data_IF_602582133628
#
_entry.id   IF_602582133628
#
_cell.length_a   1.000
_cell.length_b   1.000
_cell.length_c   1.000
_cell.angle_alpha   90.00
_cell.angle_beta   90.00
_cell.angle_gamma   90.00
#
_symmetry.space_group_name_H-M   'P 1'
#
loop_
_entity.id
_entity.type
_entity.pdbx_description
1 polymer ?
#
# COMPACT_ATOMS: atom_id res chain seq x y z
N UNK A 1 1.13 -17.26 -8.20
CA UNK A 1 1.92 -17.45 -6.88
C UNK A 1 0.69 -17.43 -6.03
N UNK A 2 -0.50 -16.62 -5.99
CA UNK A 2 -1.26 -16.39 -5.06
C UNK A 2 -0.81 -14.99 -4.12
N UNK A 3 -0.17 -14.12 -4.20
CA UNK A 3 0.54 -13.04 -3.57
C UNK A 3 -0.47 -12.12 -3.58
N UNK A 4 -1.48 -12.15 -2.59
CA UNK A 4 -2.72 -11.26 -2.28
C UNK A 4 -2.29 -10.24 -1.80
N UNK A 5 -1.03 -10.01 -1.28
CA UNK A 5 -0.63 -8.55 -0.52
C UNK A 5 0.31 -8.33 -0.92
N UNK A 6 0.17 -6.84 -1.06
CA UNK A 6 1.27 -6.16 -1.87
C UNK A 6 1.40 -5.20 -0.36
N UNK A 7 2.91 -5.41 0.33
CA UNK A 7 3.00 -4.48 1.40
C UNK A 7 4.46 -3.63 1.22
N UNK A 8 3.85 -1.94 1.66
CA UNK A 8 4.76 -1.27 1.25
C UNK A 8 5.03 -0.43 2.15
N UNK A 9 6.02 -0.10 2.99
CA UNK A 9 6.06 0.63 3.99
C UNK A 9 6.50 2.07 3.52
N UNK A 10 6.19 3.59 3.95
CA UNK A 10 6.43 4.48 3.68
C UNK A 10 7.36 5.34 4.89
N UNK A 11 8.24 5.58 5.36
CA UNK A 11 9.27 5.77 6.18
C UNK A 11 10.39 7.08 6.18
N UNK A 12 10.17 7.96 6.76
CA UNK A 12 11.20 9.26 7.39
C UNK A 12 12.36 8.28 7.94
N UNK A 13 13.06 7.88 6.78
CA UNK A 13 14.53 7.24 7.32
C UNK A 13 15.54 8.59 7.52
N UNK A 14 16.62 8.16 8.93
CA UNK A 14 17.95 9.31 9.16
C UNK A 14 18.38 9.50 7.83
N UNK A 15 18.90 10.76 7.71
CA UNK A 15 19.59 11.05 6.58
C UNK A 15 18.61 11.48 5.01
N UNK A 16 17.37 10.96 5.10
CA UNK A 16 17.03 11.82 4.14
C UNK A 16 15.90 13.28 4.75
N UNK A 17 15.33 14.04 3.91
CA UNK A 17 15.01 15.44 4.17
C UNK A 17 13.55 14.99 3.39
N UNK A 18 12.23 14.86 3.95
CA UNK A 18 11.53 14.97 3.52
C UNK A 18 10.53 15.99 2.67
N UNK A 19 10.23 15.97 1.82
CA UNK A 19 9.33 16.88 0.78
C UNK A 19 8.53 17.61 1.77
N UNK A 20 7.60 17.19 2.44
CA UNK A 20 6.56 17.37 3.05
C UNK A 20 7.23 18.15 4.25
N UNK A 21 6.78 19.31 5.04
CA UNK A 21 7.26 20.08 6.38
C UNK A 21 5.71 19.63 6.80
N UNK A 22 6.23 20.08 7.87
CA UNK A 22 5.09 20.61 9.13
C UNK A 22 4.41 21.72 9.36
N UNK A 23 2.93 21.98 9.29
CA UNK A 23 2.08 22.83 8.85
C UNK A 23 2.72 24.21 9.24
N UNK A 24 3.84 24.44 10.46
CA UNK A 24 4.69 25.81 10.69
C UNK A 24 5.65 25.80 9.64
N UNK A 25 5.65 25.50 8.81
CA UNK A 25 6.77 25.22 7.85
C UNK A 25 8.08 24.70 8.39
N UNK A 26 8.21 23.98 9.79
CA UNK A 26 9.63 23.10 9.75
C UNK A 26 9.37 21.94 9.31
N UNK A 27 10.44 21.37 9.04
CA UNK A 27 11.36 19.88 8.74
C UNK A 27 10.40 18.91 9.46
N UNK A 28 10.58 18.05 8.60
CA UNK A 28 10.06 16.61 9.45
C UNK A 28 11.10 15.76 10.11
N UNK A 29 11.28 14.93 11.26
CA UNK A 29 12.06 14.57 11.61
C UNK A 29 11.96 13.25 11.45
N UNK A 30 13.32 11.96 11.38
CA UNK A 30 13.41 10.91 11.50
C UNK A 30 12.52 9.84 12.15
N UNK A 31 11.48 9.18 12.02
CA UNK A 31 10.34 8.36 12.31
C UNK A 31 9.14 9.46 12.65
N UNK A 32 9.09 10.10 12.48
CA UNK A 32 7.83 11.26 12.41
C UNK A 32 6.78 10.82 11.44
N UNK A 33 7.36 10.09 10.17
CA UNK A 33 6.79 9.60 9.47
C UNK A 33 6.93 8.14 9.43
N UNK A 34 5.89 7.17 9.55
CA UNK A 34 5.95 5.69 9.65
C UNK A 34 4.86 5.00 9.19
N UNK A 35 4.61 4.73 8.33
CA UNK A 35 3.12 4.05 7.66
C UNK A 35 3.47 2.93 6.97
N UNK A 36 2.18 1.70 6.87
CA UNK A 36 2.57 0.57 5.92
C UNK A 36 1.47 0.71 5.06
N UNK A 37 1.46 0.63 3.42
CA UNK A 37 0.33 0.40 3.02
C UNK A 37 0.58 -1.11 2.64
N UNK A 38 -0.76 -1.74 2.49
CA UNK A 38 -1.33 -2.67 2.43
C UNK A 38 -2.18 -2.77 1.07
N UNK A 39 -1.85 -2.84 0.12
CA UNK A 39 -2.80 -2.91 -1.08
C UNK A 39 -3.52 -4.66 -1.44
N UNK A 40 -4.39 -4.43 -1.95
CA UNK A 40 -5.15 -5.75 -2.75
C UNK A 40 -4.48 -6.04 -3.68
N UNK A 41 -3.83 -7.07 -4.09
CA UNK A 41 -2.54 -7.61 -5.12
C UNK A 41 -3.20 -8.41 -6.47
N UNK A 42 -3.84 -9.02 -6.51
CA UNK A 42 -4.61 -10.03 -6.87
C UNK A 42 -6.12 -9.71 -7.84
N UNK A 43 -7.12 -8.95 -7.25
CA UNK A 43 -8.20 -8.71 -8.07
C UNK A 43 -8.84 -7.08 -8.15
N UNK A 44 -9.54 -6.74 -7.89
CA UNK A 44 -9.84 -5.13 -8.15
C UNK A 44 -10.00 -4.32 -9.52
N UNK A 45 -9.10 -3.59 -9.46
CA UNK A 45 -9.50 -2.77 -10.90
C UNK A 45 -8.36 -3.23 -12.21
N UNK A 46 -7.36 -4.04 -11.78
CA UNK A 46 -6.31 -4.31 -12.26
C UNK A 46 -6.77 -5.82 -13.30
N UNK A 47 -8.51 -6.32 -12.97
CA UNK A 47 -9.33 -7.21 -13.44
C UNK A 47 -8.95 -7.27 -14.71
N UNK A 48 -8.51 -7.41 -15.56
CA UNK A 48 -8.15 -7.99 -17.12
C UNK A 48 -9.99 -8.59 -17.82
N UNK A 49 -10.90 -8.13 -17.16
CA UNK A 49 -12.47 -8.08 -17.33
C UNK A 49 -13.19 -6.93 -18.30
N UNK A 50 -13.22 -7.75 -19.41
CA UNK A 50 -13.49 -5.99 -20.35
C UNK A 50 -13.60 -6.40 -21.63
N UNK A 51 -14.06 -5.34 -22.29
CA UNK A 51 -13.45 -5.47 -24.29
C UNK A 51 -13.29 -4.11 -24.85
N UNK A 52 -13.48 -4.40 -26.26
CA UNK A 52 -14.22 -3.18 -27.07
C UNK A 52 -15.24 -3.62 -27.80
N UNK A 53 -16.01 -2.80 -28.26
CA UNK A 53 -17.52 -2.61 -29.35
C UNK A 53 -16.95 -1.55 -30.38
N UNK A 54 -17.35 -1.98 -31.32
CA UNK A 54 -17.63 -1.08 -32.64
C UNK A 54 -16.09 -0.44 -33.02
N UNK A 55 -14.87 -1.12 -32.45
CA UNK A 55 -13.49 -0.52 -32.48
C UNK A 55 -13.42 0.42 -34.13
N UNK A 56 -12.57 1.46 -33.90
CA UNK A 56 -11.86 2.26 -34.93
C UNK A 56 -13.21 2.78 -35.27
N UNK A 57 -15.02 3.35 -34.92
CA UNK A 57 -15.76 3.96 -35.52
C UNK A 57 -15.74 5.55 -34.11
N UNK A 58 -16.77 6.23 -34.67
CA UNK A 58 -17.29 6.80 -33.82
C UNK A 58 -18.23 6.45 -32.73
N UNK A 59 -18.57 5.27 -32.59
CA UNK A 59 -19.36 4.48 -31.77
C UNK A 59 -18.56 3.26 -30.63
N UNK A 60 -17.10 3.44 -31.04
CA UNK A 60 -16.50 2.64 -30.21
C UNK A 60 -16.65 2.66 -28.76
N UNK A 61 -16.87 1.65 -28.02
CA UNK A 61 -17.35 1.33 -26.80
C UNK A 61 -15.67 0.86 -26.30
N UNK A 62 -15.67 1.08 -25.18
CA UNK A 62 -14.33 0.36 -24.32
C UNK A 62 -15.11 0.06 -23.06
N UNK A 63 -14.59 -0.96 -22.11
CA UNK A 63 -14.93 -1.26 -20.93
C UNK A 63 -14.13 -1.99 -20.05
N UNK A 64 -13.76 -1.84 -18.84
CA UNK A 64 -13.02 -2.90 -18.12
C UNK A 64 -14.00 -2.62 -16.76
N UNK A 65 -13.56 -4.21 -16.22
CA UNK A 65 -14.82 -4.38 -14.91
C UNK A 65 -13.88 -4.53 -13.87
N UNK A 66 -14.53 -3.86 -12.71
CA UNK A 66 -13.80 -4.10 -11.29
C UNK A 66 -14.54 -5.20 -10.38
N UNK A 67 -13.57 -6.08 -10.04
CA UNK A 67 -13.76 -7.15 -9.43
C UNK A 67 -13.05 -7.23 -7.91
N UNK A 68 -14.06 -7.38 -7.15
CA UNK A 68 -14.27 -7.64 -5.61
C UNK A 68 -14.59 -8.80 -5.63
N UNK A 69 -14.27 -9.93 -4.94
CA UNK A 69 -14.68 -10.85 -4.32
C UNK A 69 -14.54 -11.01 -2.62
N UNK A 70 -15.40 -11.67 -2.23
CA UNK A 70 -15.39 -11.88 -0.97
C UNK A 70 -14.26 -11.95 -0.20
N UNK A 71 -13.59 -13.09 -0.90
CA UNK A 71 -12.42 -13.99 -0.71
C UNK A 71 -11.32 -13.50 -0.88
N UNK A 72 -11.38 -12.43 -1.70
CA UNK A 72 -10.06 -11.78 -1.92
C UNK A 72 -10.06 -10.38 -0.57
N UNK A 73 -11.44 -9.66 -0.84
CA UNK A 73 -11.44 -8.41 0.26
C UNK A 73 -11.23 -8.77 1.52
N UNK A 74 -12.02 -9.93 1.80
CA UNK A 74 -11.71 -10.58 3.67
C UNK A 74 -10.45 -11.05 3.76
N UNK A 75 -9.52 -11.50 2.97
CA UNK A 75 -8.52 -12.01 3.38
C UNK A 75 -7.56 -10.86 3.37
N UNK A 76 -7.00 -9.65 2.50
CA UNK A 76 -6.25 -8.50 2.54
C UNK A 76 -6.84 -7.87 3.89
N UNK A 77 -8.07 -7.31 4.47
CA UNK A 77 -8.39 -6.79 5.57
C UNK A 77 -7.83 -7.64 6.66
N UNK A 78 -8.37 -8.86 6.97
CA UNK A 78 -7.64 -9.71 7.82
C UNK A 78 -6.18 -9.46 8.22
N UNK A 79 -5.22 -9.62 7.05
CA UNK A 79 -4.61 -9.71 6.91
C UNK A 79 -3.32 -7.94 7.51
N UNK A 80 -4.47 -6.59 7.30
CA UNK A 80 -3.78 -5.24 7.79
C UNK A 80 -4.79 -4.92 8.97
N UNK A 81 -5.78 -5.65 9.50
CA UNK A 81 -6.52 -5.37 10.67
C UNK A 81 -5.23 -6.65 11.63
N UNK A 82 -4.74 -7.52 11.62
CA UNK A 82 -3.46 -8.05 12.28
C UNK A 82 -2.39 -7.13 12.35
N UNK A 83 -2.23 -6.58 11.16
CA UNK A 83 -0.55 -5.54 11.21
C UNK A 83 -0.90 -4.57 11.99
N UNK A 84 -1.73 -4.23 12.17
CA UNK A 84 -2.77 -2.88 12.90
C UNK A 84 -2.52 -3.38 14.20
N UNK A 85 -3.14 -4.42 14.51
CA UNK A 85 -3.09 -4.63 16.30
C UNK A 85 -1.95 -5.21 16.29
N UNK A 86 -1.03 -5.42 15.93
CA UNK A 86 0.10 -5.52 15.98
C UNK A 86 1.58 -4.24 16.39
N UNK A 87 1.01 -3.44 15.68
CA UNK A 87 1.65 -1.80 15.77
C UNK A 87 1.46 -1.34 16.75
N UNK A 88 2.43 -0.45 17.46
CA UNK A 88 1.80 0.49 18.85
C UNK A 88 0.49 1.56 18.73
N UNK A 89 -0.13 2.06 17.52
CA UNK A 89 -0.96 2.85 16.99
C UNK A 89 -2.11 2.63 17.34
N UNK A 90 -2.31 1.25 16.93
CA UNK A 90 -3.56 -0.03 16.75
C UNK A 90 -4.25 0.88 15.36
N UNK A 91 -3.89 1.41 14.50
CA UNK A 91 -4.86 2.61 13.86
C UNK A 91 -4.80 1.76 12.38
N UNK A 92 -6.19 1.70 11.80
CA UNK A 92 -6.15 1.53 10.52
C UNK A 92 -6.87 2.58 9.76
N UNK A 93 -6.26 2.80 8.65
CA UNK A 93 -7.36 3.36 7.80
C UNK A 93 -7.63 2.93 6.28
N UNK A 94 -8.67 2.93 5.97
CA UNK A 94 -9.63 2.26 4.93
C UNK A 94 -9.74 3.86 3.80
N UNK A 95 -8.86 3.22 2.95
CA UNK A 95 -9.00 3.87 1.19
C UNK A 95 -10.52 3.19 0.80
N UNK A 96 -10.85 4.32 0.20
CA UNK A 96 -12.11 4.05 -0.09
C UNK A 96 -12.82 4.93 -1.31
N UNK A 97 -13.87 4.96 -2.33
CA UNK A 97 -14.14 6.31 -2.95
C UNK A 97 -15.92 5.50 -3.04
N UNK A 98 -17.02 5.09 -1.93
CA UNK A 98 -17.87 5.01 -2.12
C UNK A 98 -19.12 6.17 -2.26
N UNK A 99 -18.67 7.31 -2.06
CA UNK A 99 -19.35 8.18 -2.85
C UNK A 99 -19.49 8.39 -3.98
N UNK A 100 -18.47 7.67 -5.27
CA UNK A 100 -18.46 7.94 -6.35
C UNK A 100 -18.65 6.35 -6.92
N UNK A 101 -17.85 5.53 -6.89
CA UNK A 101 -18.10 4.15 -7.03
C UNK A 101 -18.96 3.28 -6.42
N UNK A 102 -20.58 3.27 -7.25
CA UNK A 102 -21.84 3.18 -6.39
C UNK A 102 -21.96 1.34 -5.75
N UNK A 103 -21.14 0.66 -6.33
CA UNK A 103 -21.04 -0.91 -6.48
C UNK A 103 -19.92 -1.50 -5.23
N UNK A 104 -18.43 -1.45 -5.81
CA UNK A 104 -17.66 -2.03 -5.02
C UNK A 104 -17.42 -1.08 -4.46
N UNK A 105 -17.11 -0.14 -4.13
CA UNK A 105 -16.72 0.38 -2.67
C UNK A 105 -17.48 0.44 -1.74
N UNK A 106 -18.88 0.90 -1.83
CA UNK A 106 -19.60 0.39 -1.01
C UNK A 106 -19.08 -1.10 -0.15
N UNK A 107 -19.25 -1.72 -0.86
CA UNK A 107 -19.12 -3.16 -0.81
C UNK A 107 -17.86 -3.12 0.27
N UNK A 108 -16.81 -2.88 -0.13
CA UNK A 108 -15.47 -2.44 0.59
C UNK A 108 -15.68 -2.31 2.16
N UNK A 109 -16.56 -0.71 1.85
CA UNK A 109 -17.07 -0.45 2.99
C UNK A 109 -17.50 -1.74 4.36
N UNK A 110 -18.48 -1.94 3.69
CA UNK A 110 -19.34 -2.82 4.47
C UNK A 110 -18.03 -4.30 5.09
N UNK A 111 -17.73 -5.23 4.47
CA UNK A 111 -16.21 -5.67 4.75
C UNK A 111 -15.05 -5.07 5.70
N UNK A 112 -15.25 -3.44 5.91
CA UNK A 112 -14.28 -3.40 6.59
C UNK A 112 -14.90 -2.97 8.05
N UNK A 113 -16.75 -2.45 7.77
CA UNK A 113 -16.86 -2.50 9.09
C UNK A 113 -17.19 -3.94 9.61
N UNK A 114 -17.35 -5.11 9.12
CA UNK A 114 -17.61 -6.05 9.39
C UNK A 114 -16.72 -6.63 9.87
N UNK A 115 -15.31 -6.88 9.43
CA UNK A 115 -14.38 -7.12 9.96
C UNK A 115 -13.95 -6.44 11.05
N UNK A 116 -14.15 -5.09 11.39
CA UNK A 116 -13.74 -4.43 12.55
C UNK A 116 -14.30 -4.87 14.18
N UNK A 117 -15.40 -5.54 13.79
CA UNK A 117 -15.94 -6.14 14.94
C UNK A 117 -15.17 -7.16 15.43
N UNK A 118 -14.17 -7.60 14.79
CA UNK A 118 -13.35 -9.17 15.52
C UNK A 118 -12.05 -8.49 15.56
N UNK A 119 -11.88 -7.24 15.82
CA UNK A 119 -10.26 -6.66 16.26
C UNK A 119 -11.13 -4.97 17.09
N UNK A 120 -11.66 -4.98 18.06
CA UNK A 120 -12.20 -3.77 18.80
C UNK A 120 -11.45 -3.09 19.59
N UNK A 121 -9.67 -3.42 19.29
CA UNK A 121 -8.79 -2.87 20.16
C UNK A 121 -8.14 -2.04 18.95
N UNK A 122 -8.40 -2.21 17.52
CA UNK A 122 -8.40 -1.22 16.29
C UNK A 122 -8.77 -0.09 15.98
N UNK A 123 -8.04 0.89 15.98
CA UNK A 123 -8.71 2.60 15.67
C UNK A 123 -8.89 2.46 14.18
N UNK A 124 -10.73 2.41 13.68
CA UNK A 124 -10.04 2.29 12.19
C UNK A 124 -11.04 3.87 11.35
N UNK A 125 -10.42 3.80 10.37
CA UNK A 125 -11.06 5.54 9.91
C UNK A 125 -10.75 5.17 8.33
N UNK A 126 -11.53 5.96 7.70
CA UNK A 126 -11.97 5.38 6.74
C UNK A 126 -12.31 7.38 5.73
N UNK A 127 -11.47 7.17 5.03
CA UNK A 127 -11.12 8.75 3.68
C UNK A 127 -11.61 7.71 2.17
N UNK A 128 -12.52 8.88 1.55
CA UNK A 128 -12.38 8.86 0.08
C UNK A 128 -10.68 9.07 -0.23
N UNK A 129 -10.36 8.50 -1.34
CA UNK A 129 -9.07 8.28 -1.97
C UNK A 129 -8.38 9.79 -2.64
N UNK A 130 -9.59 10.26 -2.85
CA UNK A 130 -8.93 12.03 -2.94
C UNK A 130 -8.67 13.20 -2.00
N UNK A 131 -9.69 13.07 -1.01
CA UNK A 131 -9.18 13.44 0.70
C UNK A 131 -7.94 13.11 0.94
N UNK A 132 -7.92 11.59 0.93
CA UNK A 132 -6.52 10.56 1.44
C UNK A 132 -5.51 10.71 1.16
N UNK A 133 -5.26 11.04 -0.51
CA UNK A 133 -4.02 11.49 -1.15
C UNK A 133 -3.66 13.01 -0.83
N UNK A 134 -4.78 14.02 -0.28
CA UNK A 134 -4.37 15.50 0.31
C UNK A 134 -3.36 15.15 1.55
N UNK A 135 -4.56 14.54 2.53
CA UNK A 135 -3.88 14.13 4.18
C UNK A 135 -2.73 13.20 3.91
N UNK A 136 -2.04 12.52 2.67
CA UNK A 136 -0.63 12.17 3.05
C UNK A 136 0.42 13.05 2.90
N UNK A 137 -0.11 14.33 2.21
CA UNK A 137 1.11 15.49 2.16
C UNK A 137 1.15 16.61 3.43
N UNK A 138 -0.64 16.51 3.85
CA UNK A 138 -0.72 17.43 4.90
C UNK A 138 -0.37 17.35 6.36
N UNK A 139 -0.36 15.54 6.46
CA UNK A 139 -0.35 15.18 7.99
C UNK A 139 0.19 13.01 7.76
N UNK A 140 1.06 13.32 7.33
CA UNK A 140 1.56 11.57 6.95
C UNK A 140 1.86 11.50 8.27
N UNK A 141 2.38 11.84 9.30
CA UNK A 141 2.29 11.12 10.50
C UNK A 141 1.29 10.93 11.28
N UNK A 142 0.17 10.78 11.03
CA UNK A 142 -1.48 10.47 11.22
C UNK A 142 -1.60 9.08 11.25
N UNK A 143 -1.43 8.75 9.99
CA UNK A 143 -1.39 7.19 9.54
C UNK A 143 -0.19 6.08 10.05
N UNK A 144 -0.61 5.16 10.22
CA UNK A 144 0.28 3.85 10.85
C UNK A 144 0.13 2.80 9.54
N UNK A 145 -1.10 2.22 9.26
CA UNK A 145 -1.39 1.13 8.44
C UNK A 145 -2.88 1.47 8.01
N UNK A 146 -2.26 1.82 6.27
CA UNK A 146 -3.60 2.17 5.16
C UNK A 146 -3.69 0.77 4.61
N UNK A 147 -5.19 0.45 4.67
CA UNK A 147 -5.65 -0.62 3.60
C UNK A 147 -6.12 -0.32 2.74
N UNK A 148 -6.15 -0.45 1.31
CA UNK A 148 -6.40 0.13 0.18
C UNK A 148 -6.81 -1.16 -0.96
N UNK A 149 -7.71 -1.13 -1.73
CA UNK A 149 -7.61 -2.12 -3.23
C UNK A 149 -6.30 -1.87 -4.61
N UNK A 150 -6.36 -2.67 -5.22
CA UNK A 150 -5.50 -2.96 -6.14
C UNK A 150 -4.95 -1.39 -6.62
N UNK A 151 -5.89 -0.20 -7.29
CA UNK A 151 -5.69 0.50 -7.92
C UNK A 151 -5.03 1.79 -6.67
N UNK A 152 -5.89 2.01 -5.73
CA UNK A 152 -6.11 2.76 -4.62
C UNK A 152 -5.08 2.71 -3.66
N UNK A 153 -4.13 1.14 -3.46
CA UNK A 153 -3.40 0.91 -3.09
C UNK A 153 -2.02 1.16 -4.03
N UNK A 154 -2.06 0.83 -5.03
CA UNK A 154 -0.81 1.21 -6.11
C UNK A 154 -0.33 2.74 -5.98
N UNK A 155 -1.66 3.56 -5.96
CA UNK A 155 -0.96 4.90 -6.01
C UNK A 155 -0.51 5.48 -4.72
N UNK A 156 -1.48 5.34 -3.57
CA UNK A 156 -0.75 5.58 -2.28
C UNK A 156 0.49 5.04 -1.60
N UNK A 157 1.22 3.85 -2.53
CA UNK A 157 2.28 3.51 -2.09
C UNK A 157 3.16 4.16 -2.81
N UNK A 158 3.10 4.37 -3.79
CA UNK A 158 4.02 5.55 -4.50
C UNK A 158 3.89 7.13 -3.54
N UNK A 159 2.71 7.49 -3.43
CA UNK A 159 2.56 9.26 -2.91
C UNK A 159 3.16 8.93 -1.66
N UNK A 160 3.35 7.58 -0.81
CA UNK A 160 3.57 7.79 0.95
C UNK A 160 5.37 7.89 0.24
N UNK A 161 6.14 6.93 0.04
CA UNK A 161 7.62 7.73 -0.47
C UNK A 161 7.73 8.38 -1.06
N UNK A 162 7.00 9.36 -1.66
CA UNK A 162 7.32 10.77 -2.19
C UNK A 162 7.23 11.69 -1.14
N UNK A 163 6.07 11.36 -0.76
CA UNK A 163 6.16 12.53 0.46
C UNK A 163 7.52 12.47 1.51
N UNK A 164 7.90 11.40 2.33
CA UNK A 164 9.09 10.68 2.57
C UNK A 164 10.67 11.14 2.01
N UNK A 165 10.36 11.21 0.64
CA UNK A 165 11.54 11.28 0.13
C UNK A 165 12.45 10.10 -0.42
N UNK A 166 11.65 9.17 0.15
CA UNK A 166 12.69 7.69 -0.51
C UNK A 166 11.76 7.02 -1.12
N UNK A 167 11.20 7.54 -1.98
CA UNK A 167 10.87 6.63 -3.27
C UNK A 167 12.10 5.89 -4.12
N UNK A 168 13.53 6.52 -3.97
CA UNK A 168 14.19 5.45 -4.62
C UNK A 168 15.09 4.58 -4.00
N UNK A 169 14.07 4.32 -2.32
CA UNK A 169 14.82 3.15 -1.54
C UNK A 169 14.11 2.92 -1.28
N UNK A 170 12.66 3.01 -1.38
CA UNK A 170 11.46 2.36 -1.14
C UNK A 170 11.36 0.54 -1.07
N UNK A 171 11.49 -0.19 -0.25
CA UNK A 171 11.44 -1.73 -0.52
C UNK A 171 9.72 -2.01 -0.80
N UNK A 172 9.45 -2.98 -1.36
CA UNK A 172 8.07 -3.80 -1.70
C UNK A 172 8.20 -5.13 -1.25
N UNK A 173 6.99 -5.67 -0.79
CA UNK A 173 6.92 -7.30 -0.48
C UNK A 173 5.25 -8.05 -0.89
N UNK A 174 5.37 -8.67 -2.30
CA UNK A 174 4.45 -9.10 -2.59
C UNK A 174 4.54 -11.01 -1.94
N UNK A 175 3.30 -10.58 -1.38
CA UNK A 175 3.13 -11.72 0.01
C UNK A 175 1.90 -12.87 -0.14
N UNK A 176 2.71 -14.05 0.14
CA UNK A 176 1.57 -15.19 0.53
C UNK A 176 1.12 -15.37 1.40
N UNK A 177 0.73 -14.29 2.78
CA UNK A 177 0.97 -14.37 4.63
C UNK A 177 0.47 -16.22 4.86
N UNK A 178 0.29 -16.94 3.77
CA UNK A 178 -0.75 -18.52 4.17
C UNK A 178 0.82 -19.45 4.00
N UNK A 179 1.71 -18.80 2.97
CA UNK A 179 3.09 -19.10 3.02
C UNK A 179 2.70 -20.71 2.20
N UNK A 180 1.95 -20.86 1.31
CA UNK A 180 1.27 -21.91 0.61
C UNK A 180 2.33 -21.90 -0.95
N UNK A 181 2.42 -20.57 -1.19
CA UNK A 181 3.13 -20.54 -2.25
C UNK A 181 4.41 -19.19 -2.43
N UNK A 182 5.32 -18.93 -3.19
CA UNK A 182 6.55 -18.81 -2.56
C UNK A 182 5.60 -16.55 -2.55
N UNK A 183 6.62 -16.14 -1.69
CA UNK A 183 6.51 -14.59 -1.49
C UNK A 183 7.65 -14.04 -2.27
N UNK A 184 7.19 -12.79 -3.24
CA UNK A 184 8.77 -12.13 -3.80
C UNK A 184 8.76 -10.91 -2.90
N UNK A 185 9.92 -10.10 -2.76
CA UNK A 185 10.72 -8.86 -2.09
C UNK A 185 11.55 -8.10 -3.03
N UNK A 186 11.07 -7.35 -3.67
CA UNK A 186 11.59 -6.29 -4.68
C UNK A 186 11.63 -4.86 -4.26
N UNK A 187 12.93 -3.80 -4.58
CA UNK A 187 12.30 -2.32 -4.30
C UNK A 187 11.05 -1.92 -5.41
N UNK A 188 10.60 -0.87 -4.83
CA UNK A 188 9.21 -0.22 -5.79
C UNK A 188 9.84 0.04 -7.25
N UNK A 189 10.98 0.84 -7.28
CA UNK A 189 11.36 1.57 -8.60
C UNK A 189 11.94 0.59 -9.44
N UNK A 190 11.70 -0.96 -9.29
CA UNK A 190 11.92 -1.59 -10.71
C UNK A 190 13.69 -1.55 -10.98
N UNK A 191 13.79 -2.27 -11.94
CA UNK A 191 15.08 -2.90 -12.76
C UNK A 191 15.98 -1.46 -12.99
N UNK A 192 14.90 -0.07 -13.24
CA UNK A 192 15.69 1.36 -13.86
C UNK A 192 16.87 0.91 -14.95
N UNK A 193 16.13 0.81 -16.01
CA UNK A 193 17.61 0.41 -17.09
C UNK A 193 18.11 1.61 -17.48
N UNK A 194 17.64 2.41 -17.33
CA UNK A 194 17.93 3.92 -17.70
C UNK A 194 19.61 4.42 -16.97
N UNK A 195 19.65 4.08 -15.73
CA UNK A 195 21.21 3.67 -14.93
C UNK A 195 21.93 2.39 -15.10
N UNK A 196 21.16 1.77 -15.54
CA UNK A 196 22.28 -0.01 -15.80
C UNK A 196 23.71 0.34 -16.04
N UNK A 197 24.57 0.03 -15.56
CA UNK A 197 26.18 -0.06 -16.23
C UNK A 197 26.73 1.63 -15.55
N UNK A 198 26.06 2.63 -14.76
CA UNK A 198 26.44 3.53 -14.64
C UNK A 198 27.12 3.24 -12.91
N UNK A 199 26.89 2.75 -12.29
CA UNK A 199 27.63 2.24 -10.95
C UNK A 199 26.40 3.66 -9.86
N UNK A 200 25.48 4.03 -10.29
CA UNK A 200 25.13 5.10 -9.00
C UNK A 200 23.64 4.62 -8.21
N UNK A 201 23.77 2.71 -8.39
CA UNK A 201 22.41 2.90 -8.02
C UNK A 201 22.20 2.77 -6.70
N UNK A 202 21.49 3.27 -5.64
CA UNK A 202 20.99 3.22 -4.52
C UNK A 202 20.88 1.80 -3.95
N UNK A 203 21.88 0.99 -3.12
CA UNK A 203 20.88 -0.62 -2.73
C UNK A 203 20.43 -0.25 -1.81
N UNK A 204 19.81 0.72 -1.29
CA UNK A 204 19.20 0.90 0.61
C UNK A 204 17.46 0.13 0.07
N UNK A 205 17.10 0.20 -0.64
CA UNK A 205 16.05 -0.44 -1.30
C UNK A 205 15.85 -1.97 -1.04
N UNK A 206 17.17 -2.54 -1.99
CA UNK A 206 17.05 -3.84 -1.96
C UNK A 206 17.65 -4.63 -0.59
N UNK A 207 18.74 -3.63 0.40
CA UNK A 207 18.92 -4.53 1.58
C UNK A 207 17.58 -4.13 2.43
N UNK A 208 16.99 -3.48 2.38
CA UNK A 208 15.38 -3.22 3.11
C UNK A 208 14.29 -4.51 2.64
N UNK A 209 14.53 -4.58 1.67
CA UNK A 209 13.42 -5.90 1.00
C UNK A 209 14.12 -7.23 1.45
N UNK A 210 15.69 -7.45 1.99
CA UNK A 210 16.50 -8.49 2.80
C UNK A 210 15.30 -8.52 4.25
N UNK A 211 15.36 -6.95 4.89
CA UNK A 211 14.87 -6.76 6.03
C UNK A 211 13.75 -7.39 6.15
N UNK A 212 13.00 -7.34 5.23
CA UNK A 212 11.48 -7.08 5.23
C UNK A 212 11.27 -8.88 4.92
N UNK A 213 12.08 -9.60 4.35
CA UNK A 213 11.97 -10.94 3.87
C UNK A 213 12.27 -11.49 5.42
N UNK A 214 12.81 -11.23 5.93
CA UNK A 214 13.68 -11.87 7.36
C UNK A 214 12.50 -11.74 8.22
N UNK A 215 11.98 -10.74 8.63
CA UNK A 215 10.84 -10.36 9.12
C UNK A 215 10.33 -11.43 9.24
N UNK A 216 9.49 -11.18 7.65
CA UNK A 216 8.43 -11.99 7.29
C UNK A 216 8.60 -13.96 7.19
N UNK A 217 10.24 -14.03 7.28
CA UNK A 217 10.27 -15.22 8.02
C UNK A 217 10.36 -15.84 9.08
N UNK A 218 10.42 -14.92 10.18
CA UNK A 218 10.53 -14.88 11.56
C UNK A 218 11.71 -14.89 12.11
N UNK A 219 12.48 -14.44 11.41
CA UNK A 219 13.90 -14.26 11.91
C UNK A 219 13.97 -12.30 12.33
N UNK A 220 13.74 -11.90 12.99
CA UNK A 220 13.22 -10.54 13.73
C UNK A 220 14.37 -9.76 14.40
N UNK A 221 15.25 -10.54 14.89
CA UNK A 221 16.42 -10.18 15.25
C UNK A 221 17.94 -9.68 14.15
N UNK A 222 17.63 -10.48 12.97
CA UNK A 222 18.30 -10.22 11.33
C UNK A 222 17.32 -9.24 11.08
N UNK A 223 16.50 -8.60 11.15
CA UNK A 223 15.60 -7.79 10.40
C UNK A 223 16.09 -6.38 10.99
N UNK A 224 16.64 -6.66 12.06
CA UNK A 224 16.59 -5.18 13.07
C UNK A 224 18.35 -4.84 13.25
N UNK A 225 19.21 -6.06 12.63
CA UNK A 225 20.88 -5.36 12.52
C UNK A 225 20.75 -5.23 11.26
#
# INVERSE_FOLDING_TARGET
FDQYINLRPARLMPGVIAPVVRRDGSPRLPGEIDMLIVRENTEGEYSSIGGRMYEGTPREIVMQETVMSRYGVDRVLKFAFELAQSRPKKHLTSATKSNGIAITMPYWDERVAEMAKAYPDVKVDKFHIDILTAHFVQRPDFFDVVVASNLFGDILSDLGPACTGTIGIAPSANLNPSRTMPSLFEPVHGSAPDIAGQGIANPIGQIWCGAMMLDFLGYRAAHDA
#
